data_IF_754600253790
#
_entry.id   IF_754600253790
#
_cell.length_a   1.000
_cell.length_b   1.000
_cell.length_c   1.000
_cell.angle_alpha   90.00
_cell.angle_beta   90.00
_cell.angle_gamma   90.00
#
_symmetry.space_group_name_H-M   'P 1'
#
loop_
_entity.id
_entity.type
_entity.pdbx_description
1 polymer ?
#
# COMPACT_ATOMS: atom_id res chain seq x y z
N UNK A 1 11.22 -17.31 -18.82
CA UNK A 1 12.44 -17.28 -18.11
C UNK A 1 12.86 -15.53 -17.51
N UNK A 2 13.15 -14.48 -18.44
CA UNK A 2 13.44 -13.43 -18.11
C UNK A 2 12.93 -12.51 -17.05
N UNK A 3 11.12 -13.14 -17.27
CA UNK A 3 10.71 -12.38 -16.11
C UNK A 3 10.54 -13.22 -14.90
N UNK A 4 10.66 -14.32 -14.75
CA UNK A 4 10.72 -15.09 -13.44
C UNK A 4 12.25 -14.29 -12.95
N UNK A 5 13.18 -14.59 -13.34
CA UNK A 5 14.66 -13.92 -12.76
C UNK A 5 14.51 -12.25 -12.35
N UNK A 6 13.76 -11.95 -12.91
CA UNK A 6 13.48 -10.55 -12.91
C UNK A 6 12.78 -10.41 -11.74
N UNK A 7 11.66 -11.00 -11.21
CA UNK A 7 10.77 -11.44 -10.10
C UNK A 7 11.85 -11.80 -8.48
N UNK A 8 12.68 -12.62 -9.19
CA UNK A 8 13.34 -13.44 -7.93
C UNK A 8 14.37 -12.22 -7.78
N UNK A 9 14.97 -11.72 -8.52
CA UNK A 9 15.50 -10.79 -8.05
C UNK A 9 15.68 -9.68 -7.32
N UNK A 10 13.78 -9.14 -7.90
CA UNK A 10 13.22 -8.35 -6.80
C UNK A 10 12.78 -8.49 -5.42
N UNK A 11 12.66 -9.84 -5.37
CA UNK A 11 12.30 -10.42 -4.26
C UNK A 11 13.67 -10.34 -3.10
N UNK A 12 14.62 -11.26 -3.64
CA UNK A 12 15.87 -11.34 -2.90
C UNK A 12 16.28 -9.64 -2.19
N UNK A 13 15.85 -8.55 -3.05
CA UNK A 13 16.03 -6.96 -3.18
C UNK A 13 15.19 -6.50 -1.46
N UNK A 14 13.88 -6.74 -1.80
CA UNK A 14 13.27 -6.78 -0.44
C UNK A 14 13.41 -7.24 0.73
N UNK A 15 13.23 -9.05 0.54
CA UNK A 15 14.47 -9.17 1.92
C UNK A 15 15.47 -9.35 2.25
N UNK A 16 16.15 -9.00 1.15
CA UNK A 16 17.59 -8.18 2.25
C UNK A 16 17.48 -6.88 2.62
N UNK A 17 16.92 -5.77 2.29
CA UNK A 17 16.49 -4.54 2.41
C UNK A 17 15.87 -4.85 3.98
N UNK A 18 14.59 -5.57 4.06
CA UNK A 18 13.89 -5.30 5.67
C UNK A 18 14.77 -5.88 6.26
N UNK A 19 15.13 -7.08 6.33
CA UNK A 19 16.04 -7.72 7.17
C UNK A 19 16.90 -6.90 7.93
N UNK A 20 17.67 -6.14 6.94
CA UNK A 20 18.86 -5.14 7.49
C UNK A 20 18.41 -4.00 7.97
N UNK A 21 17.36 -3.68 7.58
CA UNK A 21 16.20 -2.72 8.24
C UNK A 21 16.16 -2.64 9.95
N UNK A 22 15.31 -4.28 9.55
CA UNK A 22 14.87 -4.72 11.09
C UNK A 22 16.33 -4.86 12.33
N UNK A 23 17.42 -5.49 11.81
CA UNK A 23 19.06 -6.05 12.21
C UNK A 23 19.71 -4.64 12.40
N UNK A 24 19.80 -3.65 11.69
CA UNK A 24 20.67 -2.58 11.92
C UNK A 24 20.07 -1.26 12.01
N UNK A 25 18.68 -1.18 12.04
CA UNK A 25 18.04 0.07 11.98
C UNK A 25 17.95 0.78 10.26
N UNK A 26 16.77 1.30 10.17
CA UNK A 26 16.45 1.33 8.64
C UNK A 26 17.54 2.78 8.27
N UNK A 27 18.12 3.78 8.83
CA UNK A 27 18.76 4.98 8.68
C UNK A 27 20.45 4.45 8.62
N UNK A 28 20.65 2.98 9.13
CA UNK A 28 22.33 2.48 8.88
C UNK A 28 22.24 2.29 7.42
N UNK A 29 21.14 1.37 6.72
CA UNK A 29 20.71 0.49 5.65
C UNK A 29 21.26 1.63 4.67
N UNK A 30 22.46 1.20 3.89
CA UNK A 30 22.56 1.42 2.56
C UNK A 30 22.56 0.89 1.43
N UNK A 31 22.40 1.17 -0.15
CA UNK A 31 22.15 0.56 -1.07
C UNK A 31 23.43 -0.51 -1.91
N UNK A 32 24.23 0.06 -1.05
CA UNK A 32 25.23 -1.19 -1.53
C UNK A 32 25.11 -2.62 -0.65
N UNK A 33 25.30 -2.20 0.61
CA UNK A 33 24.59 -3.72 1.95
C UNK A 33 23.53 -4.20 0.89
N UNK A 34 22.11 -3.68 0.49
CA UNK A 34 21.31 -4.51 0.21
C UNK A 34 21.91 -5.15 -1.17
N UNK A 35 22.49 -4.55 -2.19
CA UNK A 35 22.65 -5.38 -3.23
C UNK A 35 23.61 -6.45 -3.32
N UNK A 36 24.64 -6.44 -1.76
CA UNK A 36 25.76 -7.18 -2.00
C UNK A 36 25.11 -8.51 -1.30
N UNK A 37 23.82 -7.99 0.06
CA UNK A 37 22.95 -8.95 0.51
C UNK A 37 21.93 -9.78 -0.36
N UNK A 38 21.67 -9.48 -1.50
CA UNK A 38 21.03 -10.00 -2.64
C UNK A 38 21.86 -10.52 -3.38
N UNK A 39 23.02 -10.26 -3.49
CA UNK A 39 23.75 -11.28 -4.55
C UNK A 39 23.81 -10.30 -6.29
N UNK A 40 23.34 -8.93 -6.13
CA UNK A 40 24.05 -7.96 -7.14
C UNK A 40 24.69 -6.88 -7.14
N UNK A 41 24.72 -6.22 -8.73
CA UNK A 41 25.68 -4.51 -8.36
C UNK A 41 24.32 -3.73 -7.89
N UNK A 42 24.96 -3.20 -7.04
CA UNK A 42 24.19 -1.36 -6.74
C UNK A 42 23.48 -0.92 -8.43
N UNK A 43 23.97 -1.24 -9.14
CA UNK A 43 23.79 -0.61 -10.69
C UNK A 43 22.10 -1.57 -10.76
N UNK A 44 21.84 -2.70 -10.70
CA UNK A 44 21.33 -3.72 -11.03
C UNK A 44 19.92 -3.49 -9.63
N UNK A 45 20.64 -3.26 -8.76
CA UNK A 45 19.54 -2.53 -7.42
C UNK A 45 19.11 -1.47 -7.97
N UNK A 46 19.17 -0.30 -8.90
CA UNK A 46 19.03 0.91 -9.34
C UNK A 46 17.77 0.74 -10.14
N UNK A 47 17.86 -0.28 -10.69
CA UNK A 47 16.90 -0.50 -12.06
C UNK A 47 15.58 -1.20 -11.43
N UNK A 48 15.35 -1.67 -9.89
CA UNK A 48 14.43 -2.25 -9.24
C UNK A 48 13.49 -1.42 -8.38
N UNK A 49 14.36 -0.32 -7.76
CA UNK A 49 14.18 0.30 -6.68
C UNK A 49 14.73 1.61 -6.73
N UNK A 50 14.52 3.14 -6.56
CA UNK A 50 15.06 4.50 -6.61
C UNK A 50 15.65 4.55 -5.48
N UNK A 51 15.07 3.98 -3.99
CA UNK A 51 15.64 4.26 -2.83
C UNK A 51 15.62 3.07 -2.21
N UNK A 52 16.26 3.05 -1.00
CA UNK A 52 16.25 2.00 0.32
C UNK A 52 15.08 2.27 1.21
N UNK A 53 14.49 3.13 0.82
CA UNK A 53 12.87 2.65 1.55
C UNK A 53 12.32 2.85 0.66
N UNK A 54 12.11 3.10 -0.43
CA UNK A 54 11.22 1.96 -1.10
C UNK A 54 11.44 0.75 -1.41
N UNK A 55 11.96 -0.06 -1.13
CA UNK A 55 12.78 -1.22 -1.56
C UNK A 55 12.52 -2.15 -0.23
N UNK A 56 12.63 -1.15 1.06
CA UNK A 56 12.22 -1.81 2.37
C UNK A 56 10.74 -1.75 2.72
N UNK A 57 9.93 -0.95 2.14
CA UNK A 57 8.58 -0.33 2.12
C UNK A 57 8.14 -1.58 1.13
N UNK A 58 8.30 -1.74 0.24
CA UNK A 58 8.02 -2.59 -1.29
C UNK A 58 7.85 -4.48 -0.52
N UNK A 59 8.82 -4.82 0.71
CA UNK A 59 8.96 -5.58 1.34
C UNK A 59 7.67 -6.28 1.87
N UNK A 60 6.83 -5.22 2.11
CA UNK A 60 5.66 -5.38 2.98
C UNK A 60 3.87 -4.68 1.89
N UNK A 61 4.47 -4.20 0.88
CA UNK A 61 3.67 -3.78 0.10
C UNK A 61 3.30 -4.88 -1.11
N UNK A 62 4.66 -5.36 -1.16
CA UNK A 62 4.74 -6.62 -2.38
C UNK A 62 3.14 -7.49 -2.68
N UNK A 63 2.84 -7.15 -4.03
CA UNK A 63 1.58 -7.54 -4.69
C UNK A 63 0.68 -7.15 -3.89
N UNK A 64 0.27 -6.66 -2.69
CA UNK A 64 -0.92 -5.68 -2.21
C UNK A 64 -1.97 -5.71 -3.66
N UNK A 65 -1.23 -4.57 -4.51
CA UNK A 65 -2.44 -4.36 -5.50
C UNK A 65 -2.93 -5.46 -6.11
N UNK A 66 -2.35 -6.84 -6.44
CA UNK A 66 -2.69 -7.65 -7.15
C UNK A 66 -3.40 -8.36 -5.97
N UNK A 67 -3.08 -9.26 -4.61
CA UNK A 67 -4.01 -9.24 -3.93
C UNK A 67 -5.62 -8.33 -3.95
N UNK A 68 -5.41 -7.45 -3.67
CA UNK A 68 -6.88 -6.87 -3.54
C UNK A 68 -7.62 -6.86 -4.78
N UNK A 69 -7.10 -6.78 -6.30
CA UNK A 69 -7.93 -7.11 -7.54
C UNK A 69 -8.41 -8.43 -7.65
N UNK A 70 -7.63 -9.40 -6.94
CA UNK A 70 -7.76 -10.61 -6.75
C UNK A 70 -8.91 -10.74 -6.05
N UNK A 71 -9.14 -10.20 -4.63
CA UNK A 71 -9.90 -10.77 -3.99
C UNK A 71 -11.44 -9.90 -4.29
N UNK A 72 -11.39 -9.08 -4.91
CA UNK A 72 -12.90 -7.99 -5.76
C UNK A 72 -13.13 -9.08 -6.90
N UNK A 73 -12.65 -9.44 -7.49
CA UNK A 73 -12.57 -10.38 -8.59
C UNK A 73 -13.46 -11.91 -8.25
N UNK A 74 -13.04 -12.38 -6.93
CA UNK A 74 -13.55 -13.78 -6.10
C UNK A 74 -14.77 -13.59 -5.63
N UNK A 75 -15.04 -11.85 -5.54
CA UNK A 75 -16.51 -12.25 -4.82
C UNK A 75 -17.47 -12.05 -5.74
N UNK A 76 -18.88 -12.91 -5.47
CA UNK A 76 -19.71 -13.32 -6.25
C UNK A 76 -20.86 -11.83 -6.93
N UNK A 77 -21.16 -12.16 -7.98
CA UNK A 77 -21.78 -11.00 -8.55
C UNK A 77 -22.95 -10.36 -8.25
N UNK A 78 -23.23 -11.10 -7.03
CA UNK A 78 -24.29 -10.50 -6.41
C UNK A 78 -23.95 -9.68 -5.26
N UNK A 79 -22.86 -9.09 -4.50
CA UNK A 79 -22.11 -8.42 -4.19
C UNK A 79 -22.04 -7.41 -4.57
N UNK A 80 -22.46 -6.05 -3.90
CA UNK A 80 -21.88 -4.61 -4.59
C UNK A 80 -20.47 -4.40 -4.70
N UNK A 81 -20.05 -3.70 -6.07
CA UNK A 81 -19.40 -3.25 -5.70
C UNK A 81 -18.35 -2.42 -4.93
N UNK A 82 -19.36 -2.07 -4.49
CA UNK A 82 -18.84 -0.54 -3.16
C UNK A 82 -18.38 -1.59 -1.76
N UNK A 83 -19.02 -2.35 -1.92
CA UNK A 83 -18.81 -3.35 -0.76
C UNK A 83 -17.32 -4.31 -0.65
N UNK A 84 -17.79 -4.79 -2.31
CA UNK A 84 -16.51 -5.86 -2.54
C UNK A 84 -15.13 -5.09 -2.73
N UNK A 85 -14.90 -4.21 -3.22
CA UNK A 85 -14.00 -3.14 -3.05
C UNK A 85 -13.76 -2.38 -1.25
N UNK A 86 -14.60 -1.96 -1.04
CA UNK A 86 -14.05 -1.56 0.58
C UNK A 86 -13.46 -2.66 1.81
N UNK A 87 -13.97 -4.03 1.39
CA UNK A 87 -13.74 -4.74 2.19
C UNK A 87 -12.60 -5.74 1.97
N UNK A 88 -12.08 -6.20 0.28
CA UNK A 88 -10.98 -6.02 -0.40
C UNK A 88 -9.79 -5.64 0.32
N UNK A 89 -9.59 -3.87 -0.22
CA UNK A 89 -8.65 -2.97 0.93
C UNK A 89 -8.27 -2.89 2.23
N UNK A 90 -9.70 -3.20 2.87
CA UNK A 90 -9.28 -3.26 4.84
C UNK A 90 -8.79 -4.26 4.93
N UNK A 91 -9.13 -5.20 4.15
CA UNK A 91 -8.16 -6.97 4.48
C UNK A 91 -6.93 -6.89 4.27
N UNK A 92 -6.91 -6.38 2.78
CA UNK A 92 -5.21 -6.51 2.56
C UNK A 92 -4.38 -5.43 3.25
N UNK A 93 -5.00 -4.20 3.81
CA UNK A 93 -4.62 -3.11 4.70
C UNK A 93 -4.27 -3.85 6.33
N UNK A 94 -5.28 -5.13 6.68
CA UNK A 94 -4.96 -5.38 7.88
C UNK A 94 -4.70 -6.25 8.66
N UNK A 95 -4.80 -7.45 7.58
CA UNK A 95 -4.08 -8.83 7.39
C UNK A 95 -2.28 -8.58 6.65
N UNK A 96 -1.90 -7.94 7.29
CA UNK A 96 0.13 -7.71 7.41
C UNK A 96 0.65 -8.98 7.37
N UNK A 97 0.13 -10.09 8.63
CA UNK A 97 1.23 -11.42 9.22
C UNK A 97 2.23 -10.69 9.79
N UNK A 98 3.46 -11.65 10.54
CA UNK A 98 3.99 -11.22 11.68
C UNK A 98 5.25 -10.35 10.56
N UNK A 99 5.79 -10.43 9.78
CA UNK A 99 6.54 -9.63 8.98
C UNK A 99 5.97 -7.84 8.52
N UNK A 100 4.91 -8.05 8.58
CA UNK A 100 3.99 -6.76 8.08
C UNK A 100 4.38 -6.33 9.33
N UNK A 101 3.79 -6.51 10.97
CA UNK A 101 3.69 -5.84 12.29
C UNK A 101 5.07 -5.21 12.62
N UNK A 102 6.39 -6.17 12.34
CA UNK A 102 7.52 -5.75 12.23
C UNK A 102 8.04 -4.62 11.69
N UNK A 103 7.56 -4.16 10.41
CA UNK A 103 7.95 -3.73 9.62
C UNK A 103 7.27 -2.27 9.35
N UNK A 104 5.71 -2.46 10.23
CA UNK A 104 4.47 -1.31 10.74
C UNK A 104 5.35 -0.44 11.68
N UNK A 105 6.29 -1.26 12.19
CA UNK A 105 6.49 -0.70 13.56
C UNK A 105 7.77 0.32 12.86
N UNK A 106 8.37 0.25 11.71
CA UNK A 106 9.50 1.01 11.91
C UNK A 106 8.72 1.98 10.54
N UNK A 107 7.85 1.20 9.53
CA UNK A 107 7.34 2.52 8.78
C UNK A 107 6.67 3.36 9.95
N UNK A 108 6.06 3.41 10.76
CA UNK A 108 5.37 4.81 12.09
C UNK A 108 6.46 5.00 12.59
N UNK A 109 8.06 4.46 12.55
CA UNK A 109 8.85 5.92 13.45
C UNK A 109 9.87 6.07 12.67
N UNK A 110 9.23 6.24 11.24
CA UNK A 110 10.47 6.89 10.16
C UNK A 110 9.92 7.65 9.11
N UNK A 111 9.74 9.18 9.23
CA UNK A 111 9.17 9.74 7.95
C UNK A 111 9.31 9.46 6.78
N UNK A 112 10.22 9.45 6.06
CA UNK A 112 10.95 8.64 4.96
C UNK A 112 10.54 7.51 4.72
N UNK A 113 10.37 6.56 5.60
CA UNK A 113 9.48 4.84 5.44
C UNK A 113 7.92 5.37 5.66
N UNK A 114 7.48 6.14 6.03
CA UNK A 114 6.44 6.96 5.90
C UNK A 114 6.03 7.22 4.70
N UNK A 115 6.32 8.32 4.10
CA UNK A 115 6.31 8.61 2.66
C UNK A 115 6.15 7.90 1.80
N UNK A 116 7.33 6.48 1.46
CA UNK A 116 7.52 6.20 0.39
C UNK A 116 6.53 4.70 0.83
N UNK A 117 5.91 4.53 2.21
CA UNK A 117 4.67 3.94 2.21
C UNK A 117 3.31 3.97 1.61
N UNK A 118 3.10 5.81 2.11
CA UNK A 118 1.77 6.38 1.26
C UNK A 118 2.00 6.40 0.02
N UNK A 119 3.15 6.47 -0.98
CA UNK A 119 3.55 6.40 -1.94
C UNK A 119 3.25 5.11 -3.36
N UNK A 120 2.93 3.95 -2.34
CA UNK A 120 2.76 2.93 -3.04
C UNK A 120 1.17 2.39 -2.92
N UNK A 121 0.16 3.76 -2.26
CA UNK A 121 -1.03 3.70 -2.48
C UNK A 121 -1.32 3.65 -3.89
N UNK A 122 -0.82 4.63 -5.07
CA UNK A 122 -1.04 4.94 -6.26
C UNK A 122 -0.45 3.69 -7.02
N UNK A 123 -0.39 2.54 -7.02
CA UNK A 123 -0.25 0.97 -7.30
C UNK A 123 -1.32 0.77 -7.20
N UNK A 124 -2.18 0.76 -6.57
CA UNK A 124 -3.50 0.07 -6.43
C UNK A 124 -4.46 0.30 -8.01
N UNK A 125 -4.36 1.60 -8.49
CA UNK A 125 -5.18 1.75 -9.43
C UNK A 125 -5.27 1.05 -10.53
N UNK A 126 -3.86 0.71 -11.21
CA UNK A 126 -4.09 0.27 -12.23
C UNK A 126 -5.07 -1.29 -12.66
N UNK A 127 -4.44 -1.75 -11.38
CA UNK A 127 -5.46 -3.20 -11.31
C UNK A 127 -6.77 -3.25 -11.05
N UNK A 128 -6.73 -2.14 -10.25
CA UNK A 128 -8.27 -1.52 -9.75
C UNK A 128 -9.42 -1.50 -10.81
N UNK A 129 -8.44 -0.18 -11.73
CA UNK A 129 -9.56 -0.13 -12.86
C UNK A 129 -9.92 -1.20 -13.88
N UNK A 130 -8.72 -2.25 -13.46
CA UNK A 130 -8.48 -3.65 -14.26
C UNK A 130 -9.99 -4.31 -14.09
N UNK A 131 -10.33 -4.33 -12.61
CA UNK A 131 -10.92 -5.53 -12.08
C UNK A 131 -12.69 -4.76 -11.84
N UNK A 132 -12.39 -3.28 -11.66
CA UNK A 132 -13.50 -2.57 -11.66
C UNK A 132 -14.50 -2.60 -13.56
N UNK A 133 -13.61 -2.38 -14.35
CA UNK A 133 -13.70 -2.72 -15.68
C UNK A 133 -14.53 -4.06 -15.86
N UNK A 134 -14.03 -5.24 -15.81
CA UNK A 134 -14.60 -6.47 -15.99
C UNK A 134 -15.58 -6.54 -15.21
N UNK A 135 -15.88 -6.09 -13.61
CA UNK A 135 -16.88 -6.38 -13.24
C UNK A 135 -18.80 -5.29 -13.92
N UNK A 136 -18.32 -4.14 -14.40
CA UNK A 136 -19.13 -3.44 -14.83
C UNK A 136 -19.52 -3.52 -16.00
N UNK A 137 -18.95 -4.92 -16.81
CA UNK A 137 -18.86 -4.46 -18.33
C UNK A 137 -19.08 -3.65 -18.78
N UNK A 138 -17.69 -2.65 -18.59
CA UNK A 138 -18.11 -1.17 -19.05
C UNK A 138 -16.96 -0.93 -20.06
N UNK A 139 -17.07 -1.15 -21.77
CA UNK A 139 -16.07 -0.63 -22.97
C UNK A 139 -15.54 0.64 -22.61
N UNK A 140 -16.40 1.66 -21.45
CA UNK A 140 -15.99 3.34 -21.14
C UNK A 140 -14.81 3.02 -19.97
N UNK A 141 -13.67 3.05 -20.48
CA UNK A 141 -12.82 2.79 -19.34
C UNK A 141 -12.61 4.20 -18.57
N UNK A 142 -13.30 5.37 -18.53
CA UNK A 142 -13.21 6.34 -17.97
C UNK A 142 -13.29 6.22 -16.25
N UNK A 143 -14.78 5.37 -16.42
CA UNK A 143 -15.46 5.24 -15.07
C UNK A 143 -14.60 4.80 -14.52
N UNK A 144 -14.03 3.44 -14.53
CA UNK A 144 -13.27 2.48 -13.85
C UNK A 144 -12.11 3.27 -13.24
N UNK A 145 -11.65 3.79 -14.38
CA UNK A 145 -10.23 4.44 -13.68
C UNK A 145 -10.57 5.59 -12.82
N UNK A 146 -11.52 6.53 -12.93
CA UNK A 146 -12.16 7.48 -11.86
C UNK A 146 -12.21 6.48 -10.81
N UNK A 147 -13.11 5.76 -10.45
CA UNK A 147 -13.35 5.34 -9.06
C UNK A 147 -12.05 3.76 -8.92
N UNK A 148 -11.04 3.89 -9.69
CA UNK A 148 -9.80 3.27 -9.04
C UNK A 148 -8.95 4.50 -8.19
N UNK A 149 -8.77 5.56 -9.10
CA UNK A 149 -8.20 6.54 -8.88
C UNK A 149 -8.80 7.00 -7.35
N UNK A 150 -10.05 7.37 -7.03
CA UNK A 150 -10.72 7.97 -6.07
C UNK A 150 -10.61 6.69 -4.79
N UNK A 151 -10.68 5.65 -4.76
CA UNK A 151 -9.68 4.67 -4.10
C UNK A 151 -8.80 4.57 -3.69
N UNK A 152 -7.73 4.65 -4.25
CA UNK A 152 -6.02 4.84 -3.95
C UNK A 152 -5.64 6.43 -3.20
N UNK A 153 -6.88 7.35 -3.75
CA UNK A 153 -7.13 8.98 -2.92
C UNK A 153 -7.40 8.79 -1.75
N UNK A 154 -8.50 8.23 -1.41
CA UNK A 154 -9.14 7.36 0.33
C UNK A 154 -8.47 6.69 1.04
N UNK A 155 -7.55 5.57 0.44
CA UNK A 155 -6.91 4.60 1.18
C UNK A 155 -5.55 5.91 2.19
N UNK A 156 -5.25 6.23 0.73
CA UNK A 156 -4.27 7.80 1.24
C UNK A 156 -4.21 8.35 2.70
N UNK A 157 -5.70 9.02 2.12
CA UNK A 157 -5.99 9.89 3.21
C UNK A 157 -6.40 9.16 4.42
N UNK A 158 -6.73 8.07 4.63
CA UNK A 158 -6.71 7.17 5.79
C UNK A 158 -6.01 6.78 6.39
N UNK A 159 -4.37 6.36 5.54
CA UNK A 159 -3.47 5.87 6.08
C UNK A 159 -2.74 7.39 6.57
N UNK A 160 -2.78 8.43 5.86
CA UNK A 160 -2.14 9.67 6.56
C UNK A 160 -2.86 10.26 7.68
N UNK A 161 -4.05 10.25 7.78
CA UNK A 161 -4.72 10.36 9.25
C UNK A 161 -4.49 9.14 10.13
N UNK A 162 -4.11 7.65 10.13
CA UNK A 162 -3.74 6.91 10.65
C UNK A 162 -2.73 7.16 11.42
N UNK A 163 -1.40 7.47 10.21
CA UNK A 163 -0.10 7.32 10.44
C UNK A 163 0.01 9.11 11.37
N UNK A 164 -0.75 9.68 11.63
CA UNK A 164 -0.12 11.17 12.06
C UNK A 164 0.15 11.09 13.41
N UNK A 165 1.55 11.73 13.91
CA UNK A 165 1.58 11.51 15.39
C UNK A 165 0.54 12.04 16.25
N UNK A 166 -0.01 11.23 17.47
CA UNK A 166 -0.50 11.99 18.28
C UNK A 166 0.65 12.85 19.10
N UNK A 167 0.72 13.96 19.09
CA UNK A 167 1.13 14.74 19.52
C UNK A 167 0.37 15.79 20.17
N UNK A 168 -0.33 15.94 21.42
CA UNK A 168 -0.83 17.17 22.22
C UNK A 168 -0.21 18.38 21.69
N UNK A 169 -1.04 19.12 20.57
CA UNK A 169 -0.65 20.57 20.59
C UNK A 169 -0.17 21.62 21.31
N UNK A 170 -0.40 21.30 22.84
CA UNK A 170 0.06 22.04 24.01
C UNK A 170 0.86 21.70 24.60
N UNK A 171 2.02 20.93 24.64
CA UNK A 171 3.28 20.72 25.19
C UNK A 171 4.52 21.85 24.20
N UNK A 172 4.11 22.92 23.98
CA UNK A 172 5.38 23.83 23.62
C UNK A 172 6.71 23.75 24.44
N UNK A 173 7.65 23.10 23.84
CA UNK A 173 9.01 23.24 24.65
C UNK A 173 9.55 21.39 24.53
N UNK A 174 10.08 21.13 23.55
CA UNK A 174 11.31 19.95 23.61
C UNK A 174 11.20 18.79 22.30
N UNK A 175 11.65 19.82 21.46
CA UNK A 175 12.02 18.44 20.05
C UNK A 175 12.75 17.76 20.24
N UNK A 176 12.31 16.46 20.89
CA UNK A 176 13.43 15.19 20.74
C UNK A 176 13.10 14.69 19.73
N UNK A 177 13.95 14.38 18.96
CA UNK A 177 13.67 13.42 17.58
C UNK A 177 13.74 11.87 18.22
N UNK A 178 12.05 11.37 18.16
CA UNK A 178 12.11 10.06 18.42
C UNK A 178 10.79 9.90 19.01
N UNK A 179 9.93 10.53 18.74
CA UNK A 179 8.30 10.10 19.20
C UNK A 179 7.19 9.34 18.44
N UNK A 180 7.11 7.77 19.31
CA UNK A 180 6.46 7.01 18.76
C UNK A 180 4.97 7.69 18.17
N UNK A 181 4.96 7.27 16.76
CA UNK A 181 3.68 7.63 16.43
C UNK A 181 3.21 6.27 16.95
N UNK A 182 1.60 6.44 18.00
CA UNK A 182 0.72 6.39 18.06
C UNK A 182 -0.39 5.91 17.29
N UNK A 183 -0.44 5.23 16.45
CA UNK A 183 -1.39 4.95 15.72
C UNK A 183 -3.18 5.85 15.89
N UNK A 184 -3.48 6.77 15.12
CA UNK A 184 -4.58 7.33 15.76
C UNK A 184 -6.33 6.32 15.69
N UNK A 185 -6.52 5.35 16.58
CA UNK A 185 -7.72 4.57 15.93
C UNK A 185 -7.44 3.52 15.09
N UNK A 186 -8.50 2.77 14.56
CA UNK A 186 -8.74 1.93 13.88
C UNK A 186 -8.55 2.23 12.50
N UNK A 187 -7.39 1.27 12.19
CA UNK A 187 -7.13 1.40 10.87
C UNK A 187 -7.99 0.78 9.57
N UNK A 188 -9.21 -0.29 10.08
CA UNK A 188 -10.05 -0.99 9.54
C UNK A 188 -11.20 0.16 9.50
N UNK A 189 -11.58 0.67 10.77
CA UNK A 189 -12.55 2.05 10.50
C UNK A 189 -12.21 3.66 9.89
N UNK A 190 -10.93 3.60 9.53
CA UNK A 190 -10.42 4.66 8.85
C UNK A 190 -10.69 4.50 7.77
N UNK A 191 -10.44 3.24 7.04
CA UNK A 191 -10.09 2.84 5.72
C UNK A 191 -11.98 2.81 4.99
N UNK A 192 -13.19 2.40 5.91
CA UNK A 192 -13.94 2.35 5.65
C UNK A 192 -14.88 3.81 5.76
N UNK A 193 -14.71 4.63 6.82
CA UNK A 193 -14.94 5.62 6.53
C UNK A 193 -14.55 6.83 5.22
N UNK A 194 -13.33 6.53 5.04
CA UNK A 194 -12.46 6.85 4.30
C UNK A 194 -13.17 6.62 2.58
N UNK A 195 -13.96 5.37 2.68
CA UNK A 195 -14.40 4.86 0.77
C UNK A 195 -15.96 4.81 1.04
N UNK A 196 -16.45 5.12 2.09
CA UNK A 196 -18.35 5.55 2.59
C UNK A 196 -18.19 6.20 1.60
N UNK A 197 -18.08 7.65 1.72
CA UNK A 197 -18.61 8.86 0.15
C UNK A 197 -18.45 8.05 -1.14
N UNK A 198 -17.78 6.89 -1.89
CA UNK A 198 -17.61 6.80 -2.81
C UNK A 198 -18.52 5.69 -3.30
N UNK A 199 -19.59 5.28 -2.44
CA UNK A 199 -20.68 4.21 -2.52
C UNK A 199 -21.59 4.20 -3.74
N UNK A 200 -22.00 5.78 -3.39
CA UNK A 200 -22.86 5.84 -4.63
C UNK A 200 -22.22 6.13 -5.83
N UNK A 201 -21.37 6.60 -6.22
CA UNK A 201 -20.84 6.30 -7.21
C UNK A 201 -20.71 5.13 -7.77
N UNK A 202 -20.17 3.98 -7.67
CA UNK A 202 -20.28 2.75 -7.25
C UNK A 202 -21.98 2.48 -7.81
N UNK A 203 -22.22 2.55 -6.91
CA UNK A 203 -23.79 1.98 -7.04
C UNK A 203 -24.48 2.65 -8.70
N UNK A 204 -24.12 4.29 -8.64
CA UNK A 204 -24.36 4.56 -10.07
C UNK A 204 -23.85 4.32 -11.19
N UNK A 205 -22.74 3.16 -11.05
CA UNK A 205 -22.03 3.08 -12.07
C UNK A 205 -22.21 1.14 -12.73
N UNK A 206 -22.48 0.66 -11.09
CA UNK A 206 -23.50 -0.70 -11.99
C UNK A 206 -24.74 -0.71 -12.50
N UNK A 207 -25.18 0.42 -12.01
CA UNK A 207 -26.73 0.75 -12.71
C UNK A 207 -27.28 0.76 -14.18
N UNK A 208 -25.81 1.84 -14.54
CA UNK A 208 -26.09 2.25 -15.89
C UNK A 208 -25.53 0.32 -17.05
N UNK A 209 -25.01 -0.56 -16.17
CA UNK A 209 -24.60 -1.61 -16.65
C UNK A 209 -25.19 -3.07 -16.74
N UNK A 210 -26.55 -2.54 -15.76
CA UNK A 210 -27.86 -3.29 -15.82
C UNK A 210 -28.94 -3.06 -16.94
N UNK A 211 -29.07 -4.03 -17.61
CA UNK A 211 -30.15 -3.91 -19.07
C UNK A 211 -31.62 -3.59 -18.70
#
# INVERSE_FOLDING_TARGET
LRERKKQATREALREAALRLAVEHGPDRVRVEDIAEAAGVSPRTYNNYFASREQAIVSAVTADREARIAAAIAARPAGVRLADAVTEAVVEQYTNTGERGHEALLLITTRTALREAFLDTTAGIERPLAAVITDRLDDTETHTARVLAASVATAVRIALEGWLRPTGNADAAGSFEAGGLVVPSGSLPDQLRAALAPLAPAFDAAEQRTQP
#
